data_IF_283239935147
#
_entry.id   IF_283239935147
#
_cell.length_a   1.000
_cell.length_b   1.000
_cell.length_c   1.000
_cell.angle_alpha   90.00
_cell.angle_beta   90.00
_cell.angle_gamma   90.00
#
_symmetry.space_group_name_H-M   'P 1'
#
loop_
_entity.id
_entity.type
_entity.pdbx_description
1 polymer ?
#
# COMPACT_ATOMS: atom_id res chain seq x y z
N UNK A 1 5.31 -8.05 -17.49
CA UNK A 1 6.58 -7.92 -17.30
C UNK A 1 6.40 -8.56 -15.39
N UNK A 2 7.60 -8.96 -14.74
CA UNK A 2 8.10 -9.27 -13.56
C UNK A 2 8.30 -8.25 -12.87
N UNK A 3 8.23 -8.06 -11.45
CA UNK A 3 8.43 -7.25 -10.97
C UNK A 3 9.96 -7.62 -10.41
N UNK A 4 10.90 -6.45 -10.25
CA UNK A 4 12.16 -7.16 -9.67
C UNK A 4 12.04 -7.88 -7.76
N UNK A 5 12.27 -8.20 -7.45
CA UNK A 5 12.28 -8.60 -6.20
C UNK A 5 13.16 -7.44 -5.47
N UNK A 6 14.14 -6.63 -5.52
CA UNK A 6 14.61 -5.83 -4.62
C UNK A 6 14.27 -4.35 -5.41
N UNK A 7 13.46 -4.27 -6.26
CA UNK A 7 13.58 -2.97 -6.70
C UNK A 7 12.02 -1.91 -6.15
N UNK A 8 12.72 -0.98 -5.86
CA UNK A 8 11.66 0.17 -5.81
C UNK A 8 10.59 0.07 -6.29
N UNK A 9 9.72 0.12 -6.27
CA UNK A 9 8.67 0.68 -7.91
C UNK A 9 7.52 1.62 -7.41
N UNK A 10 6.54 1.71 -8.36
CA UNK A 10 5.27 2.20 -7.62
C UNK A 10 4.18 1.82 -7.44
N UNK A 11 3.54 2.35 -6.10
CA UNK A 11 2.42 1.34 -5.99
C UNK A 11 0.92 2.49 -6.78
N UNK A 12 0.40 1.83 -6.79
CA UNK A 12 -1.18 3.00 -7.59
C UNK A 12 -2.26 2.31 -7.17
N UNK A 13 -3.15 3.31 -5.85
CA UNK A 13 -4.93 2.92 -6.08
C UNK A 13 -5.04 2.44 -6.84
N UNK A 14 -5.47 3.51 -8.01
CA UNK A 14 -6.33 2.99 -9.15
C UNK A 14 -5.82 1.52 -10.00
N UNK A 15 -4.63 1.15 -10.04
CA UNK A 15 -4.43 -0.09 -10.63
C UNK A 15 -4.34 -1.12 -9.85
N UNK A 16 -4.77 -0.89 -7.93
CA UNK A 16 -5.10 -1.84 -7.36
C UNK A 16 -3.63 -2.42 -6.82
N UNK A 17 -2.65 -2.22 -7.13
CA UNK A 17 -1.27 -2.76 -6.42
C UNK A 17 -0.06 -1.95 -7.25
N UNK A 18 1.36 -2.95 -6.96
CA UNK A 18 2.40 -2.57 -7.38
C UNK A 18 2.48 -2.22 -9.32
N UNK A 19 3.10 -1.21 -9.71
CA UNK A 19 3.41 -0.85 -11.32
C UNK A 19 5.31 -1.71 -11.49
N UNK A 20 4.96 -2.26 -12.39
CA UNK A 20 6.59 -2.70 -13.16
C UNK A 20 7.21 -1.25 -13.69
N UNK A 21 8.15 -1.25 -13.60
CA UNK A 21 8.69 0.14 -14.19
C UNK A 21 8.36 1.25 -15.48
N UNK A 22 7.99 0.47 -16.07
CA UNK A 22 7.21 0.81 -17.62
C UNK A 22 6.38 1.25 -17.10
N UNK A 23 5.27 0.49 -16.12
CA UNK A 23 3.76 1.43 -16.05
C UNK A 23 3.94 2.43 -14.98
N UNK A 24 4.73 2.29 -14.19
CA UNK A 24 4.93 3.21 -13.15
C UNK A 24 5.41 4.77 -14.14
N UNK A 25 6.22 4.72 -15.10
CA UNK A 25 6.56 5.73 -15.97
C UNK A 25 5.22 6.62 -16.65
N UNK A 26 4.02 5.61 -16.63
CA UNK A 26 3.09 6.14 -17.68
C UNK A 26 1.77 6.32 -16.74
N UNK A 27 1.63 5.88 -15.07
CA UNK A 27 1.35 6.13 -14.06
C UNK A 27 1.35 7.72 -13.61
N UNK A 28 -0.11 8.83 -13.38
CA UNK A 28 0.07 10.27 -13.44
C UNK A 28 0.30 10.38 -11.72
N UNK A 29 0.16 9.82 -10.94
CA UNK A 29 -0.02 9.58 -9.43
C UNK A 29 0.57 8.33 -9.50
N UNK A 30 1.32 8.04 -7.87
CA UNK A 30 1.04 6.46 -7.12
C UNK A 30 2.26 7.03 -6.18
N UNK A 31 2.89 6.18 -5.53
CA UNK A 31 3.74 6.12 -4.09
C UNK A 31 4.92 5.26 -4.57
N UNK A 32 5.93 5.45 -4.21
CA UNK A 32 7.06 4.89 -4.23
C UNK A 32 6.82 3.99 -3.22
N UNK A 33 7.02 2.46 -3.77
CA UNK A 33 6.80 1.46 -2.48
C UNK A 33 8.05 0.56 -2.54
N UNK A 34 8.94 1.24 -1.52
CA UNK A 34 10.58 -0.35 -1.43
C UNK A 34 10.00 -1.56 -1.64
N UNK A 35 11.03 -2.10 -1.60
CA UNK A 35 11.30 -3.60 -1.24
C UNK A 35 10.87 -4.59 -0.07
N UNK A 36 11.47 -4.24 1.11
CA UNK A 36 10.65 -4.51 2.33
C UNK A 36 9.62 -4.19 2.47
N UNK A 37 9.20 -2.86 1.93
CA UNK A 37 7.79 -2.66 2.61
C UNK A 37 6.92 -3.24 1.41
N UNK A 38 7.66 -3.43 -0.07
CA UNK A 38 6.67 -4.52 -0.44
C UNK A 38 6.64 -5.58 -0.43
N UNK A 39 7.39 -6.29 0.28
CA UNK A 39 7.69 -7.60 1.14
C UNK A 39 6.74 -7.72 2.17
N UNK A 40 6.68 -7.19 2.95
CA UNK A 40 5.58 -6.60 3.76
C UNK A 40 4.00 -6.51 3.99
N UNK A 41 3.69 -6.48 2.78
CA UNK A 41 2.13 -6.15 2.14
C UNK A 41 2.14 -7.63 1.47
N UNK A 42 3.17 -8.68 0.79
CA UNK A 42 2.90 -9.67 0.72
C UNK A 42 2.76 -10.53 1.72
N UNK A 43 3.57 -10.35 2.99
CA UNK A 43 3.37 -11.55 4.27
C UNK A 43 1.74 -11.01 4.72
N UNK A 44 2.00 -9.98 4.84
CA UNK A 44 0.08 -9.37 5.38
C UNK A 44 -0.92 -9.91 4.82
N UNK A 45 -1.05 -10.09 3.02
CA UNK A 45 -2.02 -10.35 2.11
C UNK A 45 -1.88 -11.90 2.31
N UNK A 46 -0.70 -12.70 2.87
CA UNK A 46 -0.30 -14.31 2.48
C UNK A 46 -1.62 -15.09 4.16
N UNK A 47 -1.03 -13.75 5.13
CA UNK A 47 -2.10 -14.01 6.39
C UNK A 47 -0.75 -14.32 6.92
N UNK A 48 0.74 -14.08 7.06
CA UNK A 48 1.59 -14.38 8.08
C UNK A 48 1.23 -13.74 9.04
N UNK A 49 2.08 -14.32 10.33
CA UNK A 49 2.20 -14.22 11.09
C UNK A 49 2.81 -12.69 11.40
N UNK A 50 2.97 -12.00 11.10
CA UNK A 50 3.66 -10.64 12.06
C UNK A 50 5.01 -10.39 11.24
N UNK A 51 4.92 -9.24 10.49
CA UNK A 51 6.70 -8.78 9.89
C UNK A 51 6.46 -7.26 10.34
N UNK A 52 7.67 -7.11 11.65
CA UNK A 52 7.57 -6.11 12.47
C UNK A 52 8.08 -4.87 11.56
N UNK A 53 7.03 -3.79 11.42
CA UNK A 53 7.27 -3.19 10.94
C UNK A 53 8.00 -1.57 12.19
N UNK A 54 8.87 -0.58 11.53
CA UNK A 54 8.59 0.74 12.70
C UNK A 54 7.42 1.42 12.49
N UNK A 55 7.75 2.59 13.66
CA UNK A 55 6.58 3.54 13.52
C UNK A 55 6.43 3.97 12.46
N UNK A 56 7.03 4.87 11.37
CA UNK A 56 6.96 5.32 10.60
C UNK A 56 6.43 4.45 8.86
N UNK A 57 6.91 3.32 9.31
CA UNK A 57 6.16 2.06 8.41
C UNK A 57 5.38 1.63 8.70
N UNK A 58 4.47 1.25 9.69
CA UNK A 58 3.47 1.09 9.85
C UNK A 58 2.52 2.23 9.83
N UNK A 59 2.45 3.67 10.04
CA UNK A 59 1.30 4.75 9.54
C UNK A 59 1.60 4.81 8.03
N UNK A 60 2.56 4.47 7.36
CA UNK A 60 2.94 4.17 6.21
C UNK A 60 1.94 3.30 5.53
N UNK A 61 2.11 1.97 6.13
CA UNK A 61 1.07 1.21 5.72
C UNK A 61 -0.65 1.42 6.13
N UNK A 62 -0.75 2.10 7.30
CA UNK A 62 -2.48 2.21 7.83
C UNK A 62 -2.49 3.04 6.47
N UNK A 63 -1.85 4.24 6.08
CA UNK A 63 -2.61 5.15 5.03
C UNK A 63 -2.21 4.85 3.67
N UNK A 64 -1.80 3.61 3.56
CA UNK A 64 -2.02 2.92 2.07
C UNK A 64 -3.19 1.83 1.74
N UNK A 65 -3.77 1.67 3.29
CA UNK A 65 -4.57 0.80 3.32
C UNK A 65 -6.06 1.55 3.26
N UNK A 66 -5.85 2.70 3.91
CA UNK A 66 -7.24 3.52 3.59
C UNK A 66 -7.73 4.23 2.12
N UNK A 67 -6.13 4.57 2.07
CA UNK A 67 -6.28 4.66 0.59
C UNK A 67 -6.99 3.93 -0.58
N UNK A 68 -5.91 2.89 -0.50
CA UNK A 68 -6.81 1.72 -0.94
C UNK A 68 -7.85 1.61 -1.11
N UNK A 69 -9.13 1.24 -0.03
CA UNK A 69 -9.97 0.81 0.58
C UNK A 69 -10.92 1.69 0.12
N UNK A 70 -10.19 3.06 0.26
CA UNK A 70 -11.59 4.37 -0.53
C UNK A 70 -11.25 4.64 -2.01
N UNK A 71 -10.56 3.74 -2.90
CA UNK A 71 -10.59 3.95 -3.98
C UNK A 71 -11.33 2.80 -4.52
N UNK A 72 -11.52 1.79 -4.06
CA UNK A 72 -12.31 0.57 -4.53
C UNK A 72 -13.63 0.18 -3.76
N UNK A 73 -13.59 0.85 -2.50
CA UNK A 73 -15.08 0.08 -1.72
C UNK A 73 -15.83 1.73 -1.52
N UNK A 74 -15.73 2.67 -1.61
CA UNK A 74 -16.48 3.82 -0.75
C UNK A 74 -17.58 4.33 -1.49
N UNK A 75 -17.58 4.70 -3.00
CA UNK A 75 -17.87 5.23 -4.12
C UNK A 75 -17.98 6.53 -3.82
N UNK A 76 -17.10 7.62 -3.28
CA UNK A 76 -16.87 8.45 -3.01
C UNK A 76 -17.09 9.09 -1.37
N UNK A 77 -17.59 7.88 -0.47
CA UNK A 77 -18.33 7.75 1.16
C UNK A 77 -17.08 7.91 1.77
N UNK A 78 -17.03 8.29 2.88
CA UNK A 78 -15.84 8.23 3.75
C UNK A 78 -16.11 6.83 4.69
N UNK A 79 -15.07 6.62 4.93
CA UNK A 79 -15.12 5.07 5.89
C UNK A 79 -14.88 5.72 7.44
N UNK A 80 -15.58 5.94 8.16
CA UNK A 80 -15.51 6.91 9.55
C UNK A 80 -14.09 6.23 10.42
N UNK A 81 -14.87 4.38 10.00
CA UNK A 81 -14.25 3.70 11.42
C UNK A 81 -13.21 3.54 10.63
N UNK A 82 -12.42 3.84 9.80
CA UNK A 82 -11.31 3.37 9.11
C UNK A 82 -10.04 4.44 9.26
N UNK A 83 -11.19 5.62 8.78
CA UNK A 83 -10.48 7.32 9.51
C UNK A 83 -10.02 7.41 10.93
N UNK A 84 -10.77 6.72 11.67
CA UNK A 84 -10.70 6.31 12.90
C UNK A 84 -9.47 5.39 13.71
N UNK A 85 -9.40 4.55 12.74
CA UNK A 85 -8.53 3.24 13.24
C UNK A 85 -6.87 3.88 12.78
N UNK A 86 -7.24 4.74 11.42
CA UNK A 86 -5.85 5.17 11.39
C UNK A 86 -4.91 6.21 11.75
N UNK A 87 -5.73 6.68 12.64
CA UNK A 87 -5.37 7.64 13.44
C UNK A 87 -4.91 7.24 14.90
N UNK A 88 -5.17 5.78 15.48
CA UNK A 88 -4.24 5.40 16.70
C UNK A 88 -3.10 4.79 16.00
N UNK A 89 -2.86 4.68 17.23
CA UNK A 89 -1.17 4.17 16.94
C UNK A 89 -0.99 2.45 17.60
N UNK A 90 -0.98 1.82 16.45
CA UNK A 90 -0.77 0.35 16.96
C UNK A 90 0.42 -0.16 16.38
#
# INVERSE_FOLDING_TARGET
APLEPEATVMFSHRAGGALCARCGRLAPAGRKLPADARDALRHFVAGDPFVPLDDASARAHQRLLREFLAEHLTDGRPLRALELWEEQRW
#
